data_IF_174527249507
#
_entry.id   IF_174527249507
#
_cell.length_a   1.000
_cell.length_b   1.000
_cell.length_c   1.000
_cell.angle_alpha   90.00
_cell.angle_beta   90.00
_cell.angle_gamma   90.00
#
_symmetry.space_group_name_H-M   'P 1'
#
loop_
_entity.id
_entity.type
_entity.pdbx_description
1 polymer ?
#
# COMPACT_ATOMS: atom_id res chain seq x y z
N UNK A 1 15.81 -11.52 2.43
CA UNK A 1 17.02 -12.07 2.81
C UNK A 1 16.52 -13.02 4.27
N UNK A 2 16.46 -13.74 5.20
CA UNK A 2 16.08 -14.78 6.29
C UNK A 2 16.30 -13.34 7.08
N UNK A 3 15.01 -13.12 7.99
CA UNK A 3 15.28 -12.52 9.28
C UNK A 3 14.72 -10.67 9.02
N UNK A 4 15.08 -10.61 7.01
CA UNK A 4 14.19 -9.21 7.00
C UNK A 4 13.56 -8.77 7.43
N UNK A 5 12.82 -7.32 7.51
CA UNK A 5 11.60 -6.97 8.57
C UNK A 5 11.42 -5.82 7.29
N UNK A 6 10.17 -5.27 7.13
CA UNK A 6 9.51 -4.35 6.66
C UNK A 6 10.44 -3.08 7.01
N UNK A 7 11.01 -2.77 8.30
CA UNK A 7 11.91 -1.88 8.68
C UNK A 7 12.98 -1.76 7.99
N UNK A 8 13.74 -2.66 7.50
CA UNK A 8 15.12 -3.21 6.56
C UNK A 8 14.98 -2.75 5.53
N UNK A 9 13.91 -2.88 5.11
CA UNK A 9 13.19 -2.57 3.50
C UNK A 9 13.26 -0.99 3.83
N UNK A 10 12.58 -0.03 4.70
CA UNK A 10 12.81 1.54 5.01
C UNK A 10 14.12 2.06 4.84
N UNK A 11 14.74 1.37 5.51
CA UNK A 11 16.18 1.60 5.60
C UNK A 11 17.21 1.54 4.32
N UNK A 12 16.90 0.12 3.44
CA UNK A 12 17.38 0.14 1.88
C UNK A 12 17.13 1.14 0.90
N UNK A 13 15.45 1.70 0.90
CA UNK A 13 15.02 2.57 0.37
C UNK A 13 15.33 3.87 0.53
N UNK A 14 15.91 4.49 2.09
CA UNK A 14 16.23 5.30 2.47
C UNK A 14 17.51 5.86 2.02
N UNK A 15 18.57 4.39 1.66
CA UNK A 15 19.36 4.27 1.25
C UNK A 15 19.98 5.14 -0.03
N UNK A 16 18.52 4.18 -1.19
CA UNK A 16 18.29 4.51 -2.36
C UNK A 16 18.21 5.98 -2.38
N UNK A 17 17.22 6.60 -1.34
CA UNK A 17 16.84 7.79 -1.79
C UNK A 17 18.12 8.80 -1.88
N UNK A 18 18.76 8.97 -0.77
CA UNK A 18 20.17 9.38 0.14
C UNK A 18 21.22 9.63 -1.40
N UNK A 19 21.34 8.27 -2.42
CA UNK A 19 22.45 8.04 -3.14
C UNK A 19 21.80 8.28 -4.43
N UNK A 20 20.24 8.94 -4.45
CA UNK A 20 19.69 9.88 -5.31
C UNK A 20 20.20 11.25 -5.84
N UNK A 21 19.94 11.66 -4.45
CA UNK A 21 19.82 12.66 -3.91
C UNK A 21 21.61 13.20 -3.99
N UNK A 22 22.66 12.25 -3.83
CA UNK A 22 23.82 12.99 -3.78
C UNK A 22 24.25 12.77 -5.48
N UNK A 23 24.01 12.08 -6.37
CA UNK A 23 24.02 12.18 -7.80
C UNK A 23 22.94 13.05 -8.21
N UNK A 24 22.72 14.23 -7.52
CA UNK A 24 21.93 14.84 -7.98
C UNK A 24 21.91 16.23 -7.18
N UNK A 25 22.74 16.86 -7.05
CA UNK A 25 23.42 17.72 -5.58
C UNK A 25 22.47 19.05 -6.07
N UNK A 26 22.34 19.29 -7.30
CA UNK A 26 22.02 20.81 -7.75
C UNK A 26 19.92 20.80 -8.56
N UNK A 27 19.69 19.49 -8.16
CA UNK A 27 18.33 19.03 -8.16
C UNK A 27 17.47 19.87 -6.81
N UNK A 28 16.13 19.48 -7.08
CA UNK A 28 15.55 20.33 -6.15
C UNK A 28 15.19 18.00 -5.77
N UNK A 29 14.86 18.46 -4.31
CA UNK A 29 14.46 17.04 -3.55
C UNK A 29 13.62 15.90 -4.24
N UNK A 30 14.36 14.36 -4.56
CA UNK A 30 12.76 13.62 -5.40
C UNK A 30 11.69 13.45 -5.24
N UNK A 31 10.82 13.44 -6.05
CA UNK A 31 9.43 13.13 -5.45
C UNK A 31 9.55 11.83 -5.48
N UNK A 32 8.91 11.01 -4.07
CA UNK A 32 8.52 9.65 -4.03
C UNK A 32 7.40 9.44 -4.44
N UNK A 33 7.30 8.35 -4.83
CA UNK A 33 5.18 7.46 -5.84
C UNK A 33 5.58 6.45 -5.15
N UNK A 34 4.29 5.99 -4.97
CA UNK A 34 3.64 4.62 -4.03
C UNK A 34 2.46 4.49 -4.54
N UNK A 35 2.44 3.62 -5.66
CA UNK A 35 0.97 2.56 -5.62
C UNK A 35 1.15 1.58 -4.88
N UNK A 36 -0.18 1.64 -4.85
CA UNK A 36 -0.99 0.16 -3.44
C UNK A 36 -0.21 0.12 -2.18
N UNK A 37 -0.17 -0.50 -2.25
CA UNK A 37 1.08 -1.41 -0.66
C UNK A 37 2.21 -0.28 -0.85
N UNK A 38 2.97 0.13 -1.85
CA UNK A 38 4.00 0.86 -2.36
C UNK A 38 3.97 2.63 -1.50
N UNK A 39 2.65 2.63 -1.16
CA UNK A 39 2.24 3.72 -0.80
C UNK A 39 2.29 4.12 0.97
N UNK A 40 1.71 3.33 1.50
CA UNK A 40 2.50 3.38 3.12
C UNK A 40 4.18 3.54 3.00
N UNK A 41 4.56 2.31 2.30
CA UNK A 41 5.89 2.15 2.31
C UNK A 41 6.61 3.73 1.90
N UNK A 42 6.04 4.66 1.42
CA UNK A 42 6.38 5.54 0.49
C UNK A 42 6.36 6.45 2.06
N UNK A 43 5.04 6.37 2.63
CA UNK A 43 4.94 7.46 3.86
C UNK A 43 5.57 7.12 4.87
N UNK A 44 6.32 5.74 4.98
CA UNK A 44 7.27 5.48 5.86
C UNK A 44 8.56 5.58 5.90
N UNK A 45 8.86 5.76 4.48
CA UNK A 45 10.29 6.22 4.36
C UNK A 45 10.20 7.97 4.28
N UNK A 46 9.28 8.71 3.85
CA UNK A 46 8.95 10.17 4.19
C UNK A 46 9.08 10.40 5.61
N UNK A 47 8.37 9.74 6.27
CA UNK A 47 8.46 9.60 7.93
C UNK A 47 9.49 9.79 8.61
N UNK A 48 10.62 8.69 7.95
CA UNK A 48 12.07 8.33 8.82
C UNK A 48 12.97 9.29 7.84
N UNK A 49 12.76 9.94 6.55
CA UNK A 49 13.97 10.83 5.93
C UNK A 49 13.11 11.83 5.54
N UNK A 50 12.73 12.85 6.37
CA UNK A 50 11.68 14.27 6.28
C UNK A 50 12.64 15.04 5.09
N UNK A 51 13.97 15.24 5.22
CA UNK A 51 14.95 15.74 4.93
C UNK A 51 15.58 15.75 3.58
N UNK A 52 14.90 14.71 2.46
CA UNK A 52 15.66 14.29 1.30
C UNK A 52 14.22 14.24 0.97
N UNK A 53 12.95 14.16 1.44
CA UNK A 53 11.83 13.87 0.00
C UNK A 53 11.34 15.15 -0.02
N UNK A 54 10.77 15.51 -1.48
CA UNK A 54 10.71 16.81 -1.80
C UNK A 54 9.25 16.31 -2.07
N UNK A 55 8.51 16.11 -2.52
CA UNK A 55 6.85 15.19 -2.77
C UNK A 55 6.65 14.02 -2.43
N UNK A 56 5.87 13.81 -1.68
CA UNK A 56 5.12 12.21 -1.65
C UNK A 56 3.85 12.36 -2.65
N UNK A 57 3.86 11.19 -3.35
CA UNK A 57 2.31 11.07 -4.13
C UNK A 57 2.04 9.56 -4.25
N UNK A 58 0.82 9.33 -3.66
CA UNK A 58 0.17 7.78 -3.45
C UNK A 58 -1.15 7.88 -4.05
N UNK A 59 -0.84 6.48 -4.97
CA UNK A 59 -2.24 6.35 -5.43
C UNK A 59 -2.83 4.71 -5.23
N UNK A 60 -3.98 5.12 -5.22
CA UNK A 60 -5.20 3.80 -4.34
C UNK A 60 -4.01 2.85 -3.50
N UNK A 61 -3.76 3.77 -2.59
CA UNK A 61 -2.63 3.69 -1.48
C UNK A 61 -3.87 3.23 -0.36
N UNK A 62 -4.13 2.23 0.28
CA UNK A 62 -4.31 1.33 1.63
C UNK A 62 -3.57 2.01 3.37
N UNK A 63 -4.07 3.86 3.74
CA UNK A 63 -3.44 4.04 4.74
C UNK A 63 -4.42 3.56 6.06
N UNK A 64 -5.73 4.01 6.25
CA UNK A 64 -6.30 3.35 6.78
C UNK A 64 -7.27 2.58 6.77
N UNK A 65 -7.02 1.22 7.20
CA UNK A 65 -7.71 -0.07 7.25
C UNK A 65 -9.06 -0.42 7.02
N UNK A 66 -8.98 0.27 8.67
CA UNK A 66 -10.65 0.59 9.11
C UNK A 66 -11.57 0.99 8.46
N UNK A 67 -11.13 1.77 7.47
CA UNK A 67 -12.16 3.08 7.26
C UNK A 67 -13.02 2.17 6.05
N UNK A 68 -13.98 2.95 5.64
CA UNK A 68 -14.82 2.43 4.17
C UNK A 68 -15.74 0.82 4.36
N UNK A 69 -16.41 0.44 4.06
CA UNK A 69 -17.11 -0.64 3.66
C UNK A 69 -16.72 -1.14 2.57
N UNK A 70 -17.21 -2.78 2.48
CA UNK A 70 -16.78 -3.14 0.97
C UNK A 70 -17.78 -2.63 -0.40
N UNK A 71 -18.84 -2.03 0.23
CA UNK A 71 -19.68 -1.49 -1.07
C UNK A 71 -19.37 -0.16 -1.37
N UNK A 72 -18.08 0.20 -0.92
CA UNK A 72 -17.18 1.55 -1.17
C UNK A 72 -18.71 2.67 -0.15
N UNK A 73 -19.13 2.34 0.26
CA UNK A 73 -19.71 3.39 1.19
C UNK A 73 -18.54 4.24 2.58
N UNK A 74 -19.28 5.16 3.07
CA UNK A 74 -19.05 4.71 4.73
C UNK A 74 -19.66 4.29 5.29
N UNK A 75 -18.25 4.11 6.76
CA UNK A 75 -18.52 3.45 7.38
C UNK A 75 -17.13 2.23 7.91
N UNK A 76 -17.34 1.44 8.79
CA UNK A 76 -16.04 0.99 8.80
C UNK A 76 -15.54 -0.56 8.35
N UNK A 77 -14.85 -0.80 8.17
CA UNK A 77 -13.90 -1.87 7.32
C UNK A 77 -14.35 -3.28 8.08
N UNK A 78 -15.09 -4.35 7.62
CA UNK A 78 -14.69 -5.37 8.74
C UNK A 78 -13.46 -6.12 9.09
N UNK A 79 -12.25 -5.55 8.53
CA UNK A 79 -11.31 -6.43 8.48
C UNK A 79 -11.18 -5.79 9.63
N UNK A 80 -11.58 -4.65 10.41
CA UNK A 80 -11.30 -4.05 11.51
C UNK A 80 -11.53 -4.99 13.27
N UNK A 81 -12.69 -5.69 12.55
CA UNK A 81 -13.24 -7.53 13.50
C UNK A 81 -12.61 -8.68 13.18
N UNK A 82 -11.62 -8.59 12.12
CA UNK A 82 -10.89 -9.57 12.06
C UNK A 82 -9.84 -10.28 12.57
N UNK A 83 -9.34 -9.54 14.36
CA UNK A 83 -8.51 -9.88 15.35
C UNK A 83 -9.07 -10.85 15.92
N UNK A 84 -8.97 -11.28 17.15
CA UNK A 84 -9.10 -12.69 18.44
C UNK A 84 -8.63 -13.30 18.31
N UNK A 85 -9.07 -14.47 18.41
CA UNK A 85 -8.55 -16.08 18.84
C UNK A 85 -8.37 -16.69 17.40
N UNK A 86 -9.39 -16.59 16.44
CA UNK A 86 -9.63 -17.34 15.42
C UNK A 86 -9.02 -16.23 14.32
N UNK A 87 -8.99 -14.85 14.33
CA UNK A 87 -8.33 -13.80 13.41
C UNK A 87 -6.73 -13.65 13.65
N UNK A 88 -6.81 -12.40 12.78
CA UNK A 88 -5.29 -12.09 13.02
C UNK A 88 -4.76 -12.42 11.82
N UNK A 89 -3.06 -12.65 12.37
CA UNK A 89 -2.63 -13.41 11.33
C UNK A 89 -2.21 -14.37 11.45
N UNK A 90 -2.38 -15.44 12.17
CA UNK A 90 -2.02 -16.62 12.22
C UNK A 90 -2.26 -17.57 10.84
N UNK A 91 -3.25 -17.06 10.10
CA UNK A 91 -3.23 -17.74 8.57
C UNK A 91 -2.23 -17.63 7.58
N UNK A 92 -1.90 -16.25 7.67
CA UNK A 92 -0.67 -16.13 7.09
C UNK A 92 0.52 -16.96 7.59
N UNK A 93 0.43 -16.92 8.70
CA UNK A 93 1.69 -17.53 9.43
C UNK A 93 1.77 -19.04 9.11
N UNK A 94 0.58 -19.71 9.32
CA UNK A 94 0.18 -21.01 8.64
C UNK A 94 0.49 -21.18 7.21
N UNK A 95 0.27 -20.05 6.25
CA UNK A 95 1.06 -20.32 4.86
C UNK A 95 2.84 -19.94 5.27
N UNK A 96 3.14 -19.83 6.35
CA UNK A 96 4.45 -19.16 6.19
C UNK A 96 5.54 -20.46 6.46
N UNK A 97 4.20 -21.27 7.78
CA UNK A 97 4.96 -22.21 8.34
C UNK A 97 5.09 -23.44 7.07
N UNK A 98 4.10 -23.72 5.94
CA UNK A 98 3.98 -24.50 5.07
C UNK A 98 4.85 -24.07 4.00
N UNK A 99 5.36 -23.20 3.99
CA UNK A 99 6.54 -22.51 3.18
C UNK A 99 8.00 -22.57 3.57
N UNK A 100 7.91 -23.49 4.57
CA UNK A 100 9.20 -22.99 5.32
C UNK A 100 9.85 -22.19 6.37
N UNK A 101 8.70 -20.74 6.60
CA UNK A 101 8.92 -19.56 7.03
C UNK A 101 9.24 -18.68 5.74
N UNK A 102 8.49 -19.06 4.69
CA UNK A 102 8.47 -18.08 3.90
C UNK A 102 6.54 -17.93 3.49
N UNK A 103 6.46 -17.22 3.54
CA UNK A 103 5.28 -16.90 2.44
C UNK A 103 4.79 -16.30 0.90
N UNK A 104 4.28 -17.45 0.25
CA UNK A 104 4.37 -17.18 -1.24
C UNK A 104 3.65 -15.86 -1.34
N UNK A 105 4.02 -15.09 -2.16
CA UNK A 105 2.97 -14.11 -2.58
C UNK A 105 2.09 -14.18 -3.61
N UNK A 106 2.16 -16.03 -4.35
CA UNK A 106 0.94 -16.51 -4.93
C UNK A 106 -0.51 -16.07 -4.26
N UNK A 107 -0.47 -16.31 -2.94
CA UNK A 107 -1.70 -16.14 -2.10
C UNK A 107 -2.23 -14.94 -2.38
N UNK A 108 -1.52 -14.05 -2.73
CA UNK A 108 -1.71 -12.30 -2.55
C UNK A 108 -2.52 -12.59 -3.93
N UNK A 109 -1.64 -12.73 -4.74
CA UNK A 109 -2.35 -12.77 -6.22
C UNK A 109 -3.67 -13.40 -6.33
N UNK A 110 -3.55 -14.85 -6.12
CA UNK A 110 -4.73 -15.22 -5.89
C UNK A 110 -6.10 -14.68 -5.03
N UNK A 111 -5.52 -14.03 -4.16
CA UNK A 111 -6.88 -13.24 -3.93
C UNK A 111 -7.57 -12.19 -4.23
N UNK A 112 -6.80 -11.45 -5.21
CA UNK A 112 -7.10 -10.40 -6.21
C UNK A 112 -7.66 -11.17 -7.57
N UNK A 113 -7.38 -12.04 -7.87
CA UNK A 113 -7.57 -13.27 -9.02
C UNK A 113 -9.28 -13.57 -8.48
N UNK A 114 -9.49 -13.87 -7.04
CA UNK A 114 -11.17 -14.43 -6.85
C UNK A 114 -11.66 -13.64 -6.41
N UNK A 115 -11.64 -11.78 -6.65
CA UNK A 115 -12.19 -10.75 -6.14
C UNK A 115 -13.41 -10.70 -7.60
N UNK A 116 -12.66 -11.37 -9.21
CA UNK A 116 -13.74 -11.41 -10.02
C UNK A 116 -13.37 -12.83 -10.70
N UNK A 117 -13.86 -13.78 -10.33
CA UNK A 117 -14.10 -15.01 -10.92
C UNK A 117 -14.22 -15.08 -12.40
N UNK A 118 -15.41 -14.35 -12.45
CA UNK A 118 -15.83 -14.62 -14.33
C UNK A 118 -14.76 -13.91 -15.07
N UNK A 119 -14.21 -12.72 -14.51
CA UNK A 119 -13.10 -12.32 -15.72
C UNK A 119 -11.66 -13.15 -15.59
N UNK A 120 -11.35 -13.55 -14.39
CA UNK A 120 -9.96 -14.82 -14.24
C UNK A 120 -9.99 -15.76 -15.14
N UNK A 121 -11.60 -16.74 -15.05
CA UNK A 121 -11.71 -17.72 -14.95
C UNK A 121 -12.28 -17.86 -17.06
N UNK A 122 -13.06 -16.98 -17.40
CA UNK A 122 -13.43 -17.20 -18.49
C UNK A 122 -13.57 -15.57 -19.80
N UNK A 123 -13.50 -14.10 -18.96
CA UNK A 123 -13.95 -12.99 -19.82
C UNK A 123 -12.69 -12.85 -20.37
N UNK A 124 -11.37 -12.89 -19.40
CA UNK A 124 -10.01 -12.49 -19.65
C UNK A 124 -9.55 -13.55 -21.30
N UNK A 125 -9.73 -14.73 -21.23
CA UNK A 125 -9.67 -15.38 -22.20
C UNK A 125 -10.61 -15.11 -23.29
N UNK A 126 -11.97 -15.30 -23.31
CA UNK A 126 -12.79 -14.89 -24.28
C UNK A 126 -11.93 -13.41 -24.89
N UNK A 127 -12.20 -12.41 -24.28
CA UNK A 127 -11.32 -11.22 -24.77
C UNK A 127 -10.30 -11.76 -25.50
N UNK A 128 -8.82 -12.15 -25.19
CA UNK A 128 -7.74 -12.36 -25.89
C UNK A 128 -8.23 -12.86 -27.23
N UNK A 129 -8.94 -14.58 -27.25
CA UNK A 129 -9.22 -14.93 -28.19
C UNK A 129 -9.97 -14.07 -29.40
N UNK A 130 -10.72 -13.50 -29.07
CA UNK A 130 -12.02 -12.12 -30.50
C UNK A 130 -10.74 -11.54 -30.92
N UNK A 131 -9.94 -11.23 -29.87
CA UNK A 131 -8.87 -10.11 -30.23
C UNK A 131 -7.81 -10.48 -30.32
N UNK A 132 -6.91 -11.64 -30.71
CA UNK A 132 -5.70 -12.53 -30.95
C UNK A 132 -5.07 -11.46 -31.65
N UNK A 133 -5.33 -11.16 -32.88
CA UNK A 133 -4.36 -10.18 -33.28
C UNK A 133 -3.53 -8.79 -32.81
N UNK A 134 -4.11 -8.32 -31.98
CA UNK A 134 -4.15 -6.98 -31.56
C UNK A 134 -3.18 -7.08 -29.99
N UNK A 135 -4.04 -7.98 -29.32
CA UNK A 135 -3.79 -8.23 -27.88
C UNK A 135 -3.33 -8.86 -26.84
N UNK A 136 -2.76 -9.89 -28.23
CA UNK A 136 -1.25 -10.87 -27.10
C UNK A 136 -0.36 -10.65 -26.72
N UNK A 137 -0.15 -9.05 -27.37
CA UNK A 137 1.73 -9.00 -27.19
C UNK A 137 1.22 -8.17 -25.42
N UNK A 138 0.19 -7.50 -25.38
CA UNK A 138 -0.43 -6.42 -24.05
C UNK A 138 -0.45 -7.89 -23.18
N UNK A 139 -1.36 -8.95 -23.54
CA UNK A 139 -2.13 -9.73 -22.45
C UNK A 139 -0.49 -11.05 -22.16
N UNK A 140 0.07 -11.18 -22.92
CA UNK A 140 1.33 -11.80 -22.67
C UNK A 140 2.18 -10.84 -21.27
N UNK A 141 2.50 -9.78 -21.91
CA UNK A 141 3.05 -8.99 -20.67
C UNK A 141 2.38 -8.79 -19.52
N UNK A 142 1.44 -8.60 -19.26
CA UNK A 142 0.94 -8.55 -18.35
C UNK A 142 0.65 -9.69 -17.49
N UNK A 143 0.43 -10.70 -18.23
CA UNK A 143 0.18 -11.86 -17.40
C UNK A 143 2.02 -12.34 -16.65
N UNK A 144 2.88 -12.09 -17.86
CA UNK A 144 4.38 -12.40 -16.93
C UNK A 144 4.85 -11.22 -16.30
N UNK A 145 3.86 -9.96 -15.61
CA UNK A 145 4.15 -8.98 -15.00
C UNK A 145 3.32 -9.57 -13.41
N UNK A 146 2.28 -9.50 -13.78
CA UNK A 146 0.93 -10.01 -12.71
C UNK A 146 1.53 -11.77 -11.88
N UNK A 147 2.18 -12.70 -12.90
CA UNK A 147 2.81 -13.69 -12.23
C UNK A 147 4.00 -13.89 -11.91
N UNK A 148 5.11 -12.62 -11.57
CA UNK A 148 5.82 -12.19 -11.27
C UNK A 148 5.86 -12.01 -10.12
N UNK A 149 5.56 -12.27 -8.83
CA UNK A 149 5.15 -12.75 -7.91
C UNK A 149 6.80 -13.13 -6.72
N UNK A 150 6.64 -12.41 -5.51
CA UNK A 150 8.21 -13.03 -4.68
C UNK A 150 7.68 -13.59 -3.86
N UNK A 151 8.61 -14.50 -2.73
CA UNK A 151 8.53 -15.10 -1.74
C UNK A 151 8.75 -13.59 -0.53
N UNK A 152 7.57 -13.73 0.57
CA UNK A 152 8.29 -12.55 1.49
C UNK A 152 8.62 -14.25 2.94
N UNK A 153 9.51 -12.81 3.68
CA UNK A 153 9.62 -13.51 5.22
C UNK A 153 8.14 -13.37 5.81
N UNK A 154 8.18 -14.53 6.82
CA UNK A 154 7.11 -15.02 7.75
C UNK A 154 7.30 -13.41 8.82
N UNK A 155 8.23 -12.89 9.04
CA UNK A 155 8.43 -11.60 9.80
C UNK A 155 7.90 -10.48 8.86
N UNK A 156 8.02 -10.59 7.96
CA UNK A 156 7.37 -9.39 7.08
C UNK A 156 5.74 -9.32 6.68
N UNK A 157 5.16 -10.38 6.00
CA UNK A 157 3.58 -10.68 6.15
C UNK A 157 2.70 -10.36 7.54
N UNK A 158 3.85 -11.15 8.35
CA UNK A 158 3.29 -10.65 9.58
C UNK A 158 3.27 -9.42 10.11
N UNK A 159 4.31 -8.71 10.19
CA UNK A 159 4.26 -7.50 10.33
C UNK A 159 3.02 -6.70 9.55
N UNK A 160 3.17 -6.97 8.16
CA UNK A 160 1.87 -6.14 7.13
C UNK A 160 0.69 -6.95 7.94
N UNK A 161 0.44 -7.73 8.09
CA UNK A 161 -1.33 -7.69 9.08
C UNK A 161 -1.01 -7.43 10.09
N UNK A 162 -0.04 -7.07 11.19
CA UNK A 162 -0.45 -6.75 12.58
C UNK A 162 -0.54 -5.33 12.80
N UNK A 163 0.13 -5.10 11.53
CA UNK A 163 -0.22 -3.32 11.61
C UNK A 163 -0.89 -2.51 10.99
N UNK A 164 -0.72 -3.11 9.75
CA UNK A 164 -1.73 -2.44 8.72
C UNK A 164 -3.06 -3.21 8.98
N UNK A 165 -3.62 -3.83 7.69
CA UNK A 165 -4.57 -4.89 7.82
C UNK A 165 -5.42 -5.13 9.00
N UNK A 166 -5.06 -6.07 9.92
CA UNK A 166 -5.90 -5.95 11.02
C UNK A 166 -5.74 -4.95 12.57
N UNK A 167 -4.23 -4.36 12.25
CA UNK A 167 -4.31 -3.58 13.39
C UNK A 167 -4.47 -2.50 13.39
N UNK A 168 -4.56 -1.39 12.03
CA UNK A 168 -4.18 -0.32 11.35
C UNK A 168 -3.85 0.65 12.21
N UNK A 169 -2.42 0.10 12.72
CA UNK A 169 -1.79 1.41 13.37
C UNK A 169 -1.13 2.19 13.41
N UNK A 170 -0.80 2.25 11.36
CA UNK A 170 0.29 3.21 11.04
C UNK A 170 -0.75 4.54 10.77
N UNK A 171 -2.35 4.45 10.66
CA UNK A 171 -2.74 5.58 11.24
C UNK A 171 -3.10 6.14 12.14
N UNK A 172 -2.95 4.95 13.31
CA UNK A 172 -3.13 5.10 14.64
C UNK A 172 -1.52 5.57 15.46
N UNK A 173 -0.80 5.69 14.73
CA UNK A 173 0.96 6.19 15.09
C UNK A 173 1.25 5.33 16.31
N UNK A 174 0.81 4.11 16.24
CA UNK A 174 0.98 2.83 16.78
C UNK A 174 2.20 2.10 16.62
N UNK A 175 2.82 2.15 14.66
CA UNK A 175 3.80 0.94 14.30
C UNK A 175 4.93 1.61 15.30
N UNK A 176 5.77 0.48 16.03
CA UNK A 176 7.36 0.54 16.61
C UNK A 176 8.49 0.78 15.66
N UNK A 177 9.24 1.83 15.35
CA UNK A 177 10.14 2.15 14.69
C UNK A 177 11.27 1.67 15.56
N UNK A 178 11.49 1.54 16.28
CA UNK A 178 12.51 1.14 17.22
C UNK A 178 11.97 1.15 19.05
N UNK A 179 13.17 0.12 20.05
CA UNK A 179 12.57 0.73 21.22
C UNK A 179 12.02 2.04 21.60
N UNK A 180 11.15 1.92 21.86
CA UNK A 180 10.81 2.98 22.68
C UNK A 180 10.05 4.06 21.66
N UNK A 181 10.07 4.08 20.34
CA UNK A 181 10.15 4.89 18.84
C UNK A 181 9.05 4.59 18.28
N UNK A 182 8.32 5.36 17.71
CA UNK A 182 7.07 5.04 17.09
C UNK A 182 6.73 6.20 15.75
N UNK A 183 6.45 5.61 14.46
CA UNK A 183 6.49 6.26 13.44
C UNK A 183 5.19 6.92 13.06
N UNK A 184 5.82 8.35 13.27
CA UNK A 184 5.25 9.52 13.19
C UNK A 184 5.04 10.24 11.94
N UNK A 185 3.65 9.93 11.20
CA UNK A 185 3.14 10.77 9.60
C UNK A 185 3.17 12.25 9.73
N UNK A 186 2.99 12.74 11.13
CA UNK A 186 3.45 14.05 11.55
C UNK A 186 4.42 14.58 11.01
N UNK A 187 5.60 13.87 11.48
CA UNK A 187 6.70 14.00 10.96
C UNK A 187 6.97 14.69 9.22
N UNK A 188 6.32 13.86 8.76
CA UNK A 188 6.57 14.18 7.31
C UNK A 188 6.06 15.74 6.95
N UNK A 189 7.21 16.55 6.22
CA UNK A 189 7.19 18.00 6.02
C UNK A 189 6.89 18.33 4.27
N UNK A 190 6.68 17.09 3.58
CA UNK A 190 6.85 17.02 2.24
C UNK A 190 5.42 16.79 1.74
N UNK A 191 5.02 18.12 0.55
CA UNK A 191 3.81 18.03 0.24
C UNK A 191 3.34 16.28 -0.12
N UNK A 192 1.85 16.26 0.11
CA UNK A 192 1.67 15.03 -0.23
C UNK A 192 0.31 15.06 -0.94
N UNK A 193 0.22 14.28 -2.30
CA UNK A 193 -0.57 13.79 -3.51
C UNK A 193 -1.30 12.79 -2.93
N UNK A 194 -2.76 12.31 -2.59
CA UNK A 194 -3.65 11.44 -2.64
C UNK A 194 -4.09 11.30 -3.73
N UNK A 195 -3.82 9.81 -4.38
CA UNK A 195 -5.14 9.57 -5.80
C UNK A 195 -5.56 8.43 -5.43
N UNK A 196 -7.13 8.44 -5.57
CA UNK A 196 -8.09 7.16 -5.19
C UNK A 196 -8.77 7.08 -6.23
N UNK A 197 -9.46 6.08 -6.36
CA UNK A 197 -11.17 6.44 -7.30
C UNK A 197 -12.60 5.62 -6.71
N UNK A 198 -13.25 5.89 -6.81
CA UNK A 198 -14.70 5.14 -6.30
C UNK A 198 -14.84 3.98 -7.30
N UNK A 199 -13.95 3.83 -8.22
CA UNK A 199 -14.15 2.59 -8.98
C UNK A 199 -13.19 1.34 -8.49
N UNK A 200 -12.56 2.23 -7.59
CA UNK A 200 -11.76 1.26 -6.94
C UNK A 200 -11.96 -0.02 -5.73
N UNK A 201 -12.09 -1.47 -6.34
CA UNK A 201 -12.53 -2.02 -5.46
C UNK A 201 -11.73 -3.06 -4.54
N UNK A 202 -10.88 -2.33 -4.41
CA UNK A 202 -9.03 -2.81 -3.91
C UNK A 202 -9.12 -1.95 -2.82
N UNK A 203 -8.66 -0.86 -2.89
CA UNK A 203 -8.41 -0.04 -1.53
C UNK A 203 -9.47 1.76 -2.14
N UNK A 204 -10.75 1.32 -1.41
CA UNK A 204 -11.55 2.59 -1.57
C UNK A 204 -11.77 3.58 -1.17
N UNK A 205 -11.77 5.01 -1.44
CA UNK A 205 -11.08 6.67 -1.07
C UNK A 205 -11.07 6.45 0.37
N UNK A 206 -12.26 5.70 0.81
CA UNK A 206 -11.95 6.31 2.57
C UNK A 206 -10.63 5.31 2.70
N UNK A 207 -10.31 4.39 2.93
CA UNK A 207 -9.01 3.63 2.71
C UNK A 207 -7.78 4.48 2.19
N UNK A 208 -7.90 5.14 1.52
CA UNK A 208 -6.47 5.78 1.29
C UNK A 208 -6.51 7.19 2.10
N UNK A 209 -7.84 7.68 2.10
CA UNK A 209 -8.26 9.75 2.69
C UNK A 209 -7.83 9.49 4.21
N UNK A 210 -9.00 8.31 4.52
CA UNK A 210 -9.05 9.19 6.12
C UNK A 210 -8.45 8.91 7.24
N UNK A 211 -7.14 8.35 6.59
CA UNK A 211 -5.75 8.27 7.31
C UNK A 211 -5.56 9.66 7.89
N UNK A 212 -5.69 10.89 7.45
CA UNK A 212 -5.84 12.13 7.60
C UNK A 212 -6.33 12.76 8.71
N UNK A 213 -7.45 12.41 8.59
CA UNK A 213 -8.51 12.43 10.13
C UNK A 213 -8.02 11.71 11.12
N UNK A 214 -7.34 10.50 11.10
CA UNK A 214 -6.98 9.61 12.58
C UNK A 214 -5.45 10.11 12.67
N UNK A 215 -5.04 10.82 12.15
CA UNK A 215 -3.45 11.11 12.05
C UNK A 215 -3.55 13.00 12.90
N UNK A 216 -4.32 13.67 12.37
CA UNK A 216 -4.49 15.17 12.50
C UNK A 216 -5.75 15.29 13.37
N UNK A 217 -6.10 16.27 14.28
CA UNK A 217 -7.01 16.74 15.42
C UNK A 217 -8.00 17.72 14.10
N UNK A 218 -7.30 18.17 13.10
CA UNK A 218 -8.03 19.56 12.43
C UNK A 218 -7.36 19.63 11.69
N UNK A 219 -8.26 20.70 10.67
CA UNK A 219 -7.68 21.33 9.94
C UNK A 219 -6.56 22.26 10.18
N UNK A 220 -7.01 22.88 10.94
CA UNK A 220 -6.23 23.47 11.94
C UNK A 220 -4.60 23.77 11.95
N UNK A 221 -4.89 22.11 12.56
CA UNK A 221 -2.80 21.43 12.87
C UNK A 221 -2.77 21.35 11.96
N UNK A 222 -3.12 21.06 10.86
CA UNK A 222 -2.39 20.80 9.31
C UNK A 222 -2.14 22.16 8.63
N UNK A 223 -2.68 23.29 8.85
CA UNK A 223 -2.11 24.36 8.35
C UNK A 223 -0.87 24.93 9.62
N UNK A 224 -1.06 24.81 10.57
CA UNK A 224 -0.36 25.39 11.74
C UNK A 224 1.69 24.76 11.57
N UNK A 225 0.94 23.41 11.29
CA UNK A 225 2.48 22.18 10.68
C UNK A 225 3.07 22.77 9.52
N UNK A 226 2.08 23.52 9.03
CA UNK A 226 2.52 23.80 7.37
C UNK A 226 2.39 22.90 6.08
N UNK A 227 2.00 21.94 6.53
CA UNK A 227 1.47 20.29 6.01
C UNK A 227 0.77 20.66 4.85
N UNK A 228 1.43 20.23 3.63
CA UNK A 228 -0.10 20.46 2.51
C UNK A 228 -0.74 19.26 1.86
N UNK A 229 -1.83 18.40 2.18
CA UNK A 229 -2.23 17.26 1.63
C UNK A 229 -3.44 17.51 0.52
N UNK A 230 -3.40 16.41 -0.33
CA UNK A 230 -4.27 17.16 -1.92
C UNK A 230 -4.70 15.77 -1.59
N UNK A 231 -6.21 15.61 -1.65
CA UNK A 231 -7.02 14.38 -2.09
C UNK A 231 -7.69 14.79 -3.96
N UNK A 232 -6.93 13.72 -4.36
CA UNK A 232 -7.56 13.79 -6.15
C UNK A 232 -8.63 12.26 -5.93
N UNK A 233 -9.79 12.34 -6.38
CA UNK A 233 -10.67 11.48 -6.04
C UNK A 233 -11.22 11.49 -8.25
N UNK A 234 -11.38 9.86 -8.47
CA UNK A 234 -11.60 9.82 -9.22
C UNK A 234 -13.07 9.00 -9.35
N UNK A 235 -13.69 9.08 -10.38
CA UNK A 235 -15.66 9.03 -10.26
C UNK A 235 -15.57 7.20 -10.42
N UNK A 236 -14.77 6.81 -11.28
CA UNK A 236 -14.98 5.36 -12.15
C UNK A 236 -13.49 4.28 -12.13
N UNK A 237 -12.79 4.59 -12.30
CA UNK A 237 -11.59 3.93 -12.70
C UNK A 237 -11.13 2.90 -11.54
N UNK A 238 -11.02 1.88 -11.84
CA UNK A 238 -10.77 0.41 -11.47
C UNK A 238 -8.99 0.49 -10.88
N UNK A 239 -8.76 0.18 -9.65
CA UNK A 239 -7.39 -0.39 -8.64
C UNK A 239 -6.36 -0.41 -9.91
N UNK A 240 -6.11 -1.27 -10.67
CA UNK A 240 -4.75 -1.24 -11.69
C UNK A 240 -5.07 0.07 -12.80
N UNK A 241 -6.49 0.34 -13.17
CA UNK A 241 -6.58 1.73 -14.35
C UNK A 241 -6.13 2.57 -13.22
N UNK A 242 -5.57 2.89 -12.11
CA UNK A 242 -4.85 3.96 -11.37
C UNK A 242 -3.53 3.82 -11.63
N UNK A 243 -3.16 2.93 -12.49
CA UNK A 243 -1.89 3.10 -12.43
C UNK A 243 -1.07 3.14 -14.19
N UNK A 244 -1.89 2.45 -15.20
CA UNK A 244 -1.79 2.43 -16.26
C UNK A 244 -2.30 3.53 -17.15
#
# INVERSE_FOLDING_TARGET
EPGQTILDVTAAEKTFLETVVARHPDSPRPTIYGNCQGGWASMLLAADDPGNVGSVVINGAPMSYWSGSFSGGEGENPMRYSGGLLGGSWLALLASDLGNGRFDGAWLVQNFENLNPANTLWTKYYNLWKSVDTERERFLEFEKWWGGYFLMNEEEIRWIVDNLFVGNKLARGEVKAAPGSYVDLKAIRSPIVMFSSKGDNITPPQQAINWVSDVYSSTAEIKARGQVIVGLVHESVGHLGIFV
#
